data_IF_877135731816
#
_entry.id   IF_877135731816
#
_cell.length_a   1.000
_cell.length_b   1.000
_cell.length_c   1.000
_cell.angle_alpha   90.00
_cell.angle_beta   90.00
_cell.angle_gamma   90.00
#
_symmetry.space_group_name_H-M   'P 1'
#
loop_
_entity.id
_entity.type
_entity.pdbx_description
1 polymer ?
#
# COMPACT_ATOMS: atom_id res chain seq x y z
N UNK A 1 0.51 0.22 14.94
CA UNK A 1 1.38 -0.02 13.89
C UNK A 1 1.18 -1.76 14.81
N UNK A 2 1.16 -2.22 13.09
CA UNK A 2 1.75 -4.02 13.59
C UNK A 2 3.03 -4.03 13.87
N UNK A 3 3.55 -5.00 14.91
CA UNK A 3 5.29 -5.16 14.93
C UNK A 3 5.77 -5.55 13.74
N UNK A 4 6.88 -5.23 13.59
CA UNK A 4 7.76 -5.44 12.23
C UNK A 4 8.20 -6.67 13.00
N UNK A 5 8.63 -8.05 12.23
CA UNK A 5 9.85 -8.76 13.08
C UNK A 5 11.15 -8.41 13.06
N UNK A 6 11.86 -7.86 13.70
CA UNK A 6 13.36 -7.88 13.66
C UNK A 6 13.38 -6.36 13.07
N UNK A 7 12.56 -5.15 13.74
CA UNK A 7 12.32 -4.40 13.30
C UNK A 7 13.62 -3.39 13.90
N UNK A 8 14.60 -3.64 14.88
CA UNK A 8 15.86 -3.10 14.46
C UNK A 8 17.06 -3.32 13.91
N UNK A 9 16.79 -4.59 13.54
CA UNK A 9 17.41 -4.59 11.27
C UNK A 9 16.42 -4.09 10.51
N UNK A 10 15.56 -4.26 10.30
CA UNK A 10 14.77 -3.77 8.77
C UNK A 10 14.23 -2.32 9.05
N UNK A 11 14.21 -1.50 9.72
CA UNK A 11 14.02 -0.07 9.81
C UNK A 11 15.55 0.56 9.24
N UNK A 12 16.78 0.46 9.84
CA UNK A 12 17.77 0.77 9.59
C UNK A 12 18.26 0.42 8.01
N UNK A 13 18.03 -0.76 7.54
CA UNK A 13 18.21 -1.26 6.41
C UNK A 13 17.28 -0.80 5.32
N UNK A 14 16.03 -0.47 5.86
CA UNK A 14 14.96 0.35 4.62
C UNK A 14 15.48 1.79 4.90
N UNK A 15 15.78 2.47 6.15
CA UNK A 15 16.21 3.97 5.93
C UNK A 15 17.41 4.39 4.74
N UNK A 16 18.60 2.89 5.00
CA UNK A 16 19.61 2.80 4.11
C UNK A 16 19.56 2.93 2.69
N UNK A 17 18.37 1.91 2.37
CA UNK A 17 18.33 1.78 1.30
C UNK A 17 17.15 2.91 0.38
N UNK A 18 16.27 3.56 1.13
CA UNK A 18 15.89 4.63 0.60
C UNK A 18 16.45 6.36 0.36
N UNK A 19 17.36 6.23 1.39
CA UNK A 19 18.04 7.71 1.24
C UNK A 19 19.29 7.57 -0.17
N UNK A 20 19.46 6.17 -0.85
CA UNK A 20 19.89 6.09 -2.48
C UNK A 20 18.96 7.13 -3.59
N UNK A 21 18.04 7.70 -3.07
CA UNK A 21 16.88 8.34 -3.90
C UNK A 21 17.58 9.22 -4.70
N UNK A 22 18.09 9.86 -5.51
CA UNK A 22 18.80 11.07 -5.89
C UNK A 22 18.15 12.26 -6.00
N UNK A 23 19.01 13.13 -5.89
CA UNK A 23 18.13 14.73 -6.23
C UNK A 23 17.68 14.70 -7.47
N UNK A 24 16.28 15.22 -7.43
CA UNK A 24 15.47 15.32 -9.09
C UNK A 24 15.33 16.34 -9.34
N UNK A 25 15.39 16.77 -10.88
CA UNK A 25 15.42 18.46 -10.80
C UNK A 25 14.18 18.67 -11.26
N UNK A 26 13.39 20.09 -11.02
CA UNK A 26 11.96 20.39 -10.71
C UNK A 26 11.45 19.93 -9.27
N UNK A 27 12.01 19.02 -8.52
CA UNK A 27 11.51 18.42 -7.14
C UNK A 27 11.63 19.65 -6.19
N UNK A 28 11.29 19.55 -5.15
CA UNK A 28 11.43 20.28 -4.34
C UNK A 28 12.08 19.34 -2.59
N UNK A 29 12.33 19.75 -2.52
CA UNK A 29 13.65 18.81 -1.42
C UNK A 29 12.91 18.46 -0.30
N UNK A 30 11.69 19.21 0.21
CA UNK A 30 10.74 18.50 1.18
C UNK A 30 9.99 17.45 0.31
N UNK A 31 9.72 17.58 -0.58
CA UNK A 31 8.70 16.56 -1.37
C UNK A 31 10.03 14.78 -1.25
N UNK A 32 10.71 14.96 -1.71
CA UNK A 32 11.93 14.34 -1.74
C UNK A 32 11.99 13.79 -0.31
N UNK A 33 12.03 14.26 0.54
CA UNK A 33 12.12 14.08 1.87
C UNK A 33 10.84 13.01 2.79
N UNK A 34 9.49 13.59 2.48
CA UNK A 34 8.52 13.34 2.39
C UNK A 34 8.31 11.34 1.68
N UNK A 35 9.10 11.14 0.44
CA UNK A 35 8.76 10.01 -0.28
C UNK A 35 10.40 9.39 0.39
N UNK A 36 11.38 9.98 0.88
CA UNK A 36 12.09 8.93 1.47
C UNK A 36 12.06 8.53 2.69
N UNK A 37 11.27 9.10 3.68
CA UNK A 37 10.44 8.38 4.89
C UNK A 37 9.13 7.37 4.41
N UNK A 38 8.69 7.79 3.90
CA UNK A 38 7.42 6.81 2.77
C UNK A 38 8.39 5.54 2.34
N UNK A 39 8.85 5.96 1.79
CA UNK A 39 9.87 4.91 1.08
C UNK A 39 10.94 3.86 1.97
N UNK A 40 11.26 3.93 3.31
CA UNK A 40 12.33 3.36 4.44
C UNK A 40 11.17 2.68 4.70
N UNK A 41 10.14 2.95 5.35
CA UNK A 41 8.98 2.52 5.97
C UNK A 41 8.31 1.43 5.22
N UNK A 42 8.27 1.60 3.75
CA UNK A 42 7.68 0.41 2.65
C UNK A 42 9.03 -0.61 2.80
N UNK A 43 9.77 -0.11 2.47
CA UNK A 43 11.31 -1.12 2.18
C UNK A 43 11.44 -1.66 3.62
N UNK A 44 11.41 -0.79 4.61
CA UNK A 44 11.85 -1.95 5.82
C UNK A 44 10.65 -3.37 5.97
N UNK A 45 9.61 -2.68 5.87
CA UNK A 45 8.64 -4.17 5.40
C UNK A 45 8.37 -5.00 4.44
N UNK A 46 8.97 -4.50 3.61
CA UNK A 46 9.52 -5.73 1.98
C UNK A 46 10.54 -6.31 2.54
N UNK A 47 11.79 -6.15 3.01
CA UNK A 47 12.81 -6.64 3.58
C UNK A 47 12.92 -7.57 4.67
N UNK A 48 11.89 -7.16 5.65
CA UNK A 48 11.54 -8.45 6.75
C UNK A 48 10.35 -9.19 5.93
N UNK A 49 9.56 -9.00 5.16
CA UNK A 49 8.68 -10.12 4.07
C UNK A 49 9.39 -11.01 3.78
N UNK A 50 10.91 -10.72 3.13
CA UNK A 50 11.82 -11.46 2.57
C UNK A 50 12.56 -12.55 3.47
N UNK A 51 13.12 -11.67 3.99
CA UNK A 51 14.30 -12.10 4.83
C UNK A 51 14.33 -12.48 6.48
N UNK A 52 13.30 -12.10 7.09
CA UNK A 52 12.70 -12.34 8.27
C UNK A 52 12.60 -14.25 8.89
N UNK A 53 12.37 -14.68 7.63
CA UNK A 53 12.65 -16.24 7.89
C UNK A 53 14.06 -16.56 8.01
N UNK A 54 15.09 -16.15 7.11
CA UNK A 54 16.18 -16.89 7.34
C UNK A 54 16.47 -15.86 8.32
N UNK A 55 16.52 -14.64 8.79
CA UNK A 55 16.72 -14.12 10.35
C UNK A 55 16.55 -14.65 11.40
N UNK A 56 15.46 -15.30 11.18
CA UNK A 56 15.15 -16.15 12.60
C UNK A 56 15.82 -17.27 12.26
N UNK A 57 15.87 -18.14 11.26
CA UNK A 57 16.71 -19.41 11.40
C UNK A 57 18.14 -19.06 12.36
N UNK A 58 18.72 -18.00 11.95
CA UNK A 58 20.02 -17.51 12.08
C UNK A 58 19.68 -17.63 13.81
N UNK A 59 18.81 -16.56 14.14
CA UNK A 59 18.76 -16.15 15.93
C UNK A 59 18.45 -17.49 16.27
N UNK A 60 17.60 -18.55 15.65
CA UNK A 60 17.49 -19.59 16.67
C UNK A 60 19.02 -20.90 16.79
N UNK A 61 19.97 -20.78 15.74
CA UNK A 61 21.35 -21.39 16.25
C UNK A 61 22.24 -20.64 17.51
N UNK A 62 21.43 -19.42 17.92
CA UNK A 62 22.04 -18.47 18.83
C UNK A 62 21.41 -18.26 19.69
N UNK A 63 20.10 -18.53 19.88
CA UNK A 63 19.28 -17.95 21.47
C UNK A 63 19.58 -19.19 22.16
N UNK A 64 19.16 -18.58 23.69
CA UNK A 64 19.27 -20.06 24.58
C UNK A 64 18.03 -20.51 24.46
N UNK A 65 18.60 -22.14 24.85
CA UNK A 65 17.03 -22.75 25.18
C UNK A 65 15.95 -22.26 25.39
N UNK A 66 14.65 -22.02 25.07
CA UNK A 66 13.39 -21.86 25.61
C UNK A 66 13.32 -22.60 26.76
N UNK A 67 13.33 -22.35 28.27
CA UNK A 67 12.51 -23.84 29.31
C UNK A 67 11.15 -23.85 28.98
N UNK A 68 10.69 -25.30 28.65
CA UNK A 68 9.49 -25.99 28.06
C UNK A 68 8.37 -25.32 28.58
N UNK A 69 7.87 -24.52 29.67
CA UNK A 69 6.67 -23.64 29.89
C UNK A 69 6.77 -22.66 29.17
N UNK A 70 7.49 -21.82 28.57
CA UNK A 70 7.88 -20.30 27.51
C UNK A 70 7.35 -21.28 26.08
N UNK A 71 7.98 -22.40 25.39
CA UNK A 71 7.23 -23.36 24.53
C UNK A 71 5.21 -23.42 24.60
N UNK A 72 5.05 -23.85 25.77
CA UNK A 72 3.73 -24.22 26.03
C UNK A 72 2.79 -23.19 26.48
N UNK A 73 2.73 -22.01 26.58
CA UNK A 73 1.86 -21.28 27.51
C UNK A 73 2.72 -20.19 26.04
N UNK A 74 1.66 -19.82 25.16
CA UNK A 74 1.62 -18.59 23.75
C UNK A 74 2.55 -17.27 24.67
N UNK A 75 2.74 -17.43 25.48
CA UNK A 75 3.38 -16.44 26.48
C UNK A 75 5.05 -15.84 27.16
N UNK A 76 5.80 -15.56 26.37
CA UNK A 76 7.38 -15.37 27.14
C UNK A 76 6.93 -15.50 29.14
N UNK A 77 7.37 -16.49 30.00
CA UNK A 77 8.05 -15.80 31.34
C UNK A 77 8.40 -15.00 31.56
N UNK A 78 7.77 -13.89 32.56
CA UNK A 78 8.09 -13.15 32.74
C UNK A 78 9.29 -13.10 33.35
N UNK A 79 10.30 -11.82 32.72
CA UNK A 79 12.05 -11.60 33.34
C UNK A 79 12.40 -12.26 31.53
N UNK A 80 11.60 -12.96 30.53
CA UNK A 80 12.52 -13.59 29.63
C UNK A 80 13.44 -12.20 29.17
N UNK A 81 14.64 -12.20 29.23
CA UNK A 81 15.45 -10.96 28.89
C UNK A 81 15.53 -10.70 27.15
N UNK A 82 15.41 -9.64 26.45
CA UNK A 82 15.68 -9.53 25.01
C UNK A 82 17.07 -9.53 24.71
N UNK A 83 17.90 -9.21 25.65
CA UNK A 83 19.13 -8.95 25.31
C UNK A 83 19.96 -9.75 24.69
N UNK A 84 19.78 -11.46 24.68
CA UNK A 84 20.12 -11.76 23.10
C UNK A 84 19.57 -11.93 21.76
N UNK A 85 18.05 -11.41 22.04
CA UNK A 85 17.87 -10.80 20.28
C UNK A 85 18.76 -9.48 20.00
N UNK A 86 18.95 -8.35 21.19
CA UNK A 86 19.48 -7.15 21.10
C UNK A 86 20.81 -7.48 20.50
N UNK A 87 21.42 -8.47 21.25
CA UNK A 87 23.06 -8.58 20.85
C UNK A 87 23.02 -9.07 19.67
N UNK A 88 22.22 -10.29 19.13
CA UNK A 88 22.09 -10.61 18.04
C UNK A 88 22.03 -9.35 16.76
N UNK A 89 20.66 -8.50 16.80
CA UNK A 89 20.85 -7.55 16.02
C UNK A 89 21.86 -6.60 15.80
N UNK A 90 21.91 -6.15 16.83
CA UNK A 90 23.65 -5.37 17.07
C UNK A 90 24.77 -5.56 16.50
N UNK A 91 24.67 -7.11 16.49
CA UNK A 91 25.91 -7.97 15.44
C UNK A 91 25.66 -7.80 14.23
N UNK A 92 24.28 -8.02 14.16
CA UNK A 92 23.98 -7.76 11.86
C UNK A 92 24.24 -6.44 11.68
N UNK A 93 23.75 -5.36 12.66
CA UNK A 93 24.11 -4.02 12.16
C UNK A 93 25.55 -4.18 12.27
N UNK A 94 26.74 -4.39 13.03
CA UNK A 94 28.18 -3.80 13.11
C UNK A 94 28.85 -4.69 12.20
N UNK A 95 28.20 -5.40 10.73
CA UNK A 95 28.62 -5.92 9.77
C UNK A 95 28.11 -7.84 9.47
N UNK A 96 27.54 -7.79 10.66
CA UNK A 96 26.77 -9.78 9.95
C UNK A 96 25.86 -9.48 9.22
N UNK A 97 25.15 -8.48 9.16
CA UNK A 97 24.74 -8.22 7.40
C UNK A 97 25.62 -8.64 6.48
N UNK A 98 26.19 -7.93 6.43
CA UNK A 98 27.22 -8.16 4.73
C UNK A 98 27.87 -9.15 4.41
N UNK A 99 27.93 -10.16 5.77
CA UNK A 99 28.29 -11.70 6.23
C UNK A 99 26.95 -12.49 5.25
N UNK A 100 26.07 -12.30 5.71
CA UNK A 100 24.67 -12.94 5.24
C UNK A 100 24.65 -12.72 4.24
N UNK A 101 24.63 -11.66 3.22
CA UNK A 101 24.25 -11.68 2.15
C UNK A 101 25.35 -12.18 1.63
N UNK A 102 26.51 -12.37 1.73
CA UNK A 102 27.31 -12.70 0.64
C UNK A 102 27.74 -14.56 1.05
N UNK A 103 26.86 -15.18 2.18
CA UNK A 103 26.37 -16.31 1.85
C UNK A 103 25.26 -16.56 1.45
N UNK A 104 24.47 -15.46 1.23
CA UNK A 104 23.00 -15.38 0.51
C UNK A 104 22.87 -15.13 -0.13
N UNK A 105 23.92 -14.69 -1.44
CA UNK A 105 23.77 -13.55 -2.92
C UNK A 105 22.40 -13.95 -3.26
N UNK A 106 21.84 -14.43 -3.43
CA UNK A 106 20.03 -14.60 -3.86
C UNK A 106 19.33 -13.88 -3.26
N UNK A 107 19.42 -13.91 -1.60
CA UNK A 107 18.98 -12.97 -1.39
C UNK A 107 19.27 -11.21 -1.46
N UNK A 108 20.63 -11.23 -1.42
CA UNK A 108 20.87 -9.94 -1.42
C UNK A 108 20.59 -9.18 -2.67
N UNK A 109 20.65 -9.77 -3.86
CA UNK A 109 20.29 -9.27 -5.36
C UNK A 109 19.00 -9.17 -4.96
N UNK A 110 17.94 -9.86 -4.38
CA UNK A 110 16.91 -9.77 -4.55
C UNK A 110 16.40 -8.67 -3.35
N UNK A 111 16.53 -8.21 -2.10
CA UNK A 111 16.93 -6.99 -1.47
C UNK A 111 17.28 -5.64 -2.01
N UNK A 112 18.60 -6.04 -2.95
CA UNK A 112 19.25 -4.83 -3.73
C UNK A 112 17.84 -4.38 -5.14
N UNK A 113 17.00 -5.32 -5.85
CA UNK A 113 16.25 -5.14 -6.35
C UNK A 113 14.92 -4.54 -6.12
N UNK A 114 14.49 -4.76 -5.24
CA UNK A 114 13.21 -4.49 -4.48
C UNK A 114 13.16 -2.74 -4.09
N UNK A 115 14.68 -2.93 -3.39
CA UNK A 115 15.39 -0.92 -3.13
C UNK A 115 15.64 -0.19 -4.68
N UNK A 116 16.11 -0.72 -5.63
CA UNK A 116 16.12 0.32 -6.67
C UNK A 116 14.78 0.29 -7.64
N UNK A 117 14.05 -0.62 -7.45
CA UNK A 117 12.84 -0.86 -7.78
C UNK A 117 11.56 0.44 -7.24
N UNK A 118 11.33 0.42 -6.12
CA UNK A 118 11.06 1.43 -5.20
C UNK A 118 11.39 2.89 -4.97
N UNK A 119 12.80 2.89 -5.36
CA UNK A 119 13.61 4.41 -5.43
C UNK A 119 13.42 5.05 -7.23
N UNK A 120 12.89 3.83 -8.06
CA UNK A 120 12.81 4.05 -9.44
C UNK A 120 11.00 4.68 -9.47
N UNK A 121 10.21 3.72 -8.70
CA UNK A 121 8.88 4.11 -8.39
C UNK A 121 8.31 5.24 -7.30
N UNK A 122 9.34 6.00 -6.23
CA UNK A 122 9.41 7.26 -5.69
C UNK A 122 9.73 8.10 -6.46
N UNK A 123 10.72 8.15 -7.14
CA UNK A 123 10.76 8.93 -8.38
C UNK A 123 10.26 9.41 -9.00
N UNK A 124 9.33 8.39 -10.04
CA UNK A 124 8.45 8.68 -11.01
C UNK A 124 6.95 9.09 -10.73
N UNK A 125 6.92 9.30 -9.16
CA UNK A 125 5.70 9.58 -8.10
C UNK A 125 6.17 11.17 -8.02
N UNK A 126 7.76 11.92 -7.72
CA UNK A 126 7.67 12.78 -7.37
C UNK A 126 7.97 13.82 -8.75
N UNK A 127 8.38 13.18 -10.07
CA UNK A 127 8.61 13.54 -11.35
C UNK A 127 7.10 13.90 -12.06
N UNK A 128 5.90 13.02 -11.81
CA UNK A 128 4.99 13.19 -12.20
C UNK A 128 4.02 14.57 -11.01
N UNK A 129 4.05 13.94 -9.87
CA UNK A 129 3.62 15.11 -9.20
C UNK A 129 4.23 16.70 -9.53
N UNK A 130 5.76 16.92 -9.75
CA UNK A 130 5.63 18.42 -10.15
C UNK A 130 5.30 18.59 -11.64
N UNK A 131 5.30 17.58 -12.82
CA UNK A 131 4.67 18.05 -13.62
C UNK A 131 3.37 18.31 -14.44
N UNK A 132 2.54 17.69 -12.81
CA UNK A 132 1.20 17.88 -12.84
C UNK A 132 0.38 18.93 -12.14
N UNK A 133 1.28 19.74 -11.53
CA UNK A 133 1.06 20.43 -10.73
C UNK A 133 -0.28 21.25 -10.55
N UNK A 134 -0.26 21.98 -12.44
CA UNK A 134 -1.39 22.58 -12.35
C UNK A 134 -2.59 21.76 -12.72
N UNK A 135 -2.68 21.17 -13.21
CA UNK A 135 -3.67 19.80 -13.55
C UNK A 135 -4.28 19.27 -12.57
N UNK A 136 -3.27 19.42 -11.12
CA UNK A 136 -3.63 18.59 -9.74
C UNK A 136 -4.66 19.96 -8.92
N UNK A 137 -4.86 21.11 -9.71
CA UNK A 137 -5.59 22.43 -9.03
C UNK A 137 -6.73 21.72 -8.50
N UNK A 138 -7.93 21.24 -9.11
CA UNK A 138 -8.68 20.56 -8.87
C UNK A 138 -8.92 19.49 -8.18
N UNK A 139 -8.00 19.01 -7.29
CA UNK A 139 -8.15 18.29 -6.73
C UNK A 139 -7.74 18.68 -5.02
N UNK A 140 -6.88 19.45 -5.31
CA UNK A 140 -5.54 19.63 -4.49
C UNK A 140 -5.71 21.64 -4.18
N UNK A 141 -6.33 22.03 -4.81
CA UNK A 141 -5.96 23.84 -4.80
C UNK A 141 -4.64 23.95 -5.32
N UNK A 142 -4.28 25.31 -5.36
CA UNK A 142 -3.48 26.12 -5.66
C UNK A 142 -1.95 25.32 -4.99
N UNK A 143 -1.40 25.04 -5.68
CA UNK A 143 0.08 25.40 -5.64
C UNK A 143 0.09 24.06 -4.58
N UNK A 144 -0.01 22.68 -4.53
CA UNK A 144 -0.32 22.04 -3.61
C UNK A 144 1.22 21.83 -2.46
N UNK A 145 1.49 21.50 -2.00
CA UNK A 145 2.81 20.72 -0.52
C UNK A 145 2.66 19.31 -0.31
N UNK A 146 3.48 18.46 0.11
CA UNK A 146 3.43 17.62 -0.23
C UNK A 146 4.19 17.25 1.60
N UNK A 147 3.61 16.66 2.41
CA UNK A 147 3.75 16.60 3.87
C UNK A 147 4.35 15.09 4.19
N UNK A 148 3.53 14.02 3.56
CA UNK A 148 3.43 12.61 3.31
C UNK A 148 3.04 11.90 2.41
N UNK A 149 4.11 10.57 1.95
CA UNK A 149 3.53 10.04 0.99
C UNK A 149 3.95 8.43 1.68
N UNK A 150 2.96 7.61 1.36
CA UNK A 150 2.74 6.23 2.04
C UNK A 150 2.55 5.37 0.69
N UNK A 151 3.46 4.18 0.85
CA UNK A 151 3.38 3.55 -0.21
C UNK A 151 2.83 1.57 -0.04
N UNK A 152 3.15 1.12 -0.94
CA UNK A 152 2.57 -0.79 -0.48
C UNK A 152 1.29 -0.26 -0.23
N UNK A 153 0.16 0.34 -0.54
CA UNK A 153 -0.71 0.25 0.05
C UNK A 153 -2.13 -0.75 -1.07
N UNK A 154 -1.47 -1.39 -2.14
CA UNK A 154 -1.51 -2.95 -3.39
C UNK A 154 -0.78 -3.85 -3.46
N UNK A 155 -0.51 -4.32 -3.79
CA UNK A 155 0.06 -5.52 -4.07
C UNK A 155 0.83 -5.22 -5.08
N UNK A 156 2.05 -5.36 -5.14
CA UNK A 156 3.20 -4.90 -5.84
C UNK A 156 3.01 -5.32 -7.50
N UNK A 157 2.54 -4.75 -8.42
CA UNK A 157 2.83 -5.33 -9.83
C UNK A 157 4.00 -4.25 -10.74
N UNK A 158 4.53 -4.78 -11.60
CA UNK A 158 5.43 -4.43 -12.51
C UNK A 158 6.38 -3.48 -11.62
N UNK A 159 7.18 -4.39 -11.30
CA UNK A 159 8.53 -4.12 -10.78
C UNK A 159 8.60 -2.61 -9.44
N UNK A 160 7.50 -2.83 -8.63
CA UNK A 160 7.38 -2.21 -7.33
C UNK A 160 6.24 -1.23 -7.69
N UNK A 161 6.17 -0.97 -8.59
CA UNK A 161 5.04 0.21 -8.46
C UNK A 161 3.99 -0.36 -8.09
N UNK A 162 3.12 0.56 -7.78
CA UNK A 162 1.50 0.35 -7.11
C UNK A 162 1.10 1.96 -6.25
N UNK A 163 -0.02 1.34 -5.83
CA UNK A 163 -0.74 3.04 -5.56
C UNK A 163 0.29 3.68 -4.35
N UNK A 164 0.11 4.72 -4.67
CA UNK A 164 0.83 5.44 -3.32
C UNK A 164 -0.23 6.66 -2.13
N UNK A 165 0.06 6.79 -1.38
CA UNK A 165 -1.15 7.76 -1.04
C UNK A 165 -0.15 9.29 -0.76
N UNK A 166 -0.58 10.23 -1.51
CA UNK A 166 0.45 11.80 -1.02
C UNK A 166 -0.57 12.75 -0.35
N UNK A 167 -0.26 12.95 1.03
CA UNK A 167 -0.97 13.40 1.83
C UNK A 167 -0.29 15.08 1.66
N UNK A 168 -0.81 15.88 2.32
CA UNK A 168 -0.99 17.55 1.20
C UNK A 168 -1.08 18.56 2.87
N UNK A 169 -0.18 19.38 2.47
CA UNK A 169 -0.41 20.20 3.88
C UNK A 169 -1.71 20.70 4.58
N UNK A 170 -2.90 20.93 2.97
CA UNK A 170 -3.81 21.39 3.47
C UNK A 170 -4.86 20.01 4.65
N UNK A 171 -4.40 18.90 4.54
CA UNK A 171 -5.06 18.04 5.20
C UNK A 171 -5.81 16.83 4.13
N UNK A 172 -5.71 17.50 2.50
CA UNK A 172 -6.73 16.36 1.65
C UNK A 172 -5.20 15.39 1.32
N UNK A 173 -5.61 14.39 0.80
CA UNK A 173 -4.85 13.54 0.15
C UNK A 173 -5.67 12.61 -1.39
N UNK A 174 -4.37 12.82 -1.95
CA UNK A 174 -4.68 11.96 -3.41
C UNK A 174 -3.83 9.99 -3.14
N UNK A 175 -4.39 9.77 -4.00
CA UNK A 175 -3.84 8.32 -4.91
C UNK A 175 -3.54 8.62 -5.78
N UNK A 176 -1.70 8.46 -5.89
CA UNK A 176 -1.22 8.28 -7.05
C UNK A 176 -1.26 6.45 -7.21
N UNK A 177 -2.13 6.18 -8.94
CA UNK A 177 -1.95 5.45 -9.54
C UNK A 177 -0.93 5.29 -10.58
N UNK A 178 0.37 4.41 -10.78
CA UNK A 178 1.34 4.31 -11.84
C UNK A 178 0.96 3.69 -12.96
N UNK A 179 -0.20 3.85 -13.47
CA UNK A 179 -0.90 3.58 -14.74
C UNK A 179 -2.23 4.99 -14.84
N UNK A 180 -2.44 4.55 -16.39
CA UNK A 180 -4.16 5.80 -16.58
C UNK A 180 -4.93 5.19 -15.98
N UNK A 181 -6.27 6.34 -16.15
CA UNK A 181 -7.54 6.13 -15.32
C UNK A 181 -8.52 6.33 -16.12
N UNK A 182 -8.09 6.08 -17.11
CA UNK A 182 -9.59 6.16 -18.48
C UNK A 182 -10.40 5.21 -17.83
N UNK A 183 -10.17 3.73 -17.54
CA UNK A 183 -11.10 2.79 -16.98
C UNK A 183 -12.00 3.28 -15.93
N UNK A 184 -11.40 4.24 -15.12
CA UNK A 184 -11.92 4.77 -13.69
C UNK A 184 -13.23 5.58 -14.00
N UNK A 185 -12.38 6.75 -15.24
CA UNK A 185 -13.12 7.49 -15.48
C UNK A 185 -14.27 7.74 -16.37
N UNK A 186 -14.04 6.49 -17.25
CA UNK A 186 -15.29 6.12 -18.07
C UNK A 186 -16.13 5.38 -17.38
N UNK A 187 -16.13 4.29 -16.04
CA UNK A 187 -17.10 4.14 -15.09
C UNK A 187 -17.90 4.88 -14.30
N UNK A 188 -17.05 6.25 -14.04
CA UNK A 188 -17.68 7.10 -13.57
C UNK A 188 -18.83 8.11 -14.13
N UNK A 189 -18.30 8.26 -15.78
CA UNK A 189 -19.10 8.87 -16.37
C UNK A 189 -20.33 8.27 -16.97
N UNK A 190 -20.44 6.66 -17.14
CA UNK A 190 -21.65 5.72 -17.23
C UNK A 190 -22.53 6.08 -15.92
N UNK A 191 -21.75 5.85 -14.74
CA UNK A 191 -22.50 5.89 -13.71
C UNK A 191 -23.38 7.35 -13.80
N UNK A 192 -22.63 8.59 -13.77
CA UNK A 192 -23.38 9.41 -14.19
C UNK A 192 -25.00 9.42 -15.22
N UNK A 193 -24.48 9.20 -16.07
CA UNK A 193 -25.45 8.87 -17.19
C UNK A 193 -26.55 8.20 -17.32
N UNK A 194 -26.01 7.03 -16.09
CA UNK A 194 -27.01 6.35 -15.88
C UNK A 194 -27.98 6.85 -14.70
N UNK A 195 -27.41 7.87 -13.80
CA UNK A 195 -28.36 8.51 -12.83
C UNK A 195 -28.93 9.49 -13.06
N UNK A 196 -29.08 10.12 -14.45
CA UNK A 196 -30.03 10.97 -15.28
C UNK A 196 -30.93 10.32 -15.75
N UNK A 197 -30.69 9.08 -16.41
CA UNK A 197 -31.26 8.61 -16.85
C UNK A 197 -32.55 8.00 -16.15
N UNK A 198 -32.03 7.55 -15.20
CA UNK A 198 -33.39 6.44 -13.99
C UNK A 198 -34.00 7.39 -13.25
N UNK A 199 -33.48 8.59 -13.60
CA UNK A 199 -34.15 9.42 -12.47
C UNK A 199 -34.93 10.25 -13.11
N UNK A 200 -35.10 10.48 -14.54
CA UNK A 200 -36.19 10.70 -15.38
C UNK A 200 -37.18 10.32 -15.04
N UNK A 201 -37.27 8.78 -15.01
CA UNK A 201 -38.46 7.76 -15.03
C UNK A 201 -38.99 7.27 -13.71
N UNK A 202 -39.07 7.82 -12.34
CA UNK A 202 -39.16 7.43 -11.46
C UNK A 202 -39.60 5.84 -10.75
N UNK A 203 -39.17 4.89 -11.62
CA UNK A 203 -39.33 3.52 -11.07
C UNK A 203 -38.00 2.69 -10.40
N UNK A 204 -36.97 3.28 -10.86
CA UNK A 204 -35.59 2.92 -9.72
C UNK A 204 -34.38 3.66 -9.86
N UNK A 205 -33.94 3.79 -8.98
CA UNK A 205 -32.57 5.33 -8.52
C UNK A 205 -31.77 4.22 -8.57
N UNK A 206 -30.41 4.24 -8.72
CA UNK A 206 -29.27 3.66 -8.47
C UNK A 206 -28.97 3.99 -7.40
N UNK A 207 -28.37 3.26 -5.85
CA UNK A 207 -27.62 3.69 -5.22
C UNK A 207 -27.05 4.89 -5.19
N UNK A 208 -26.57 5.43 -4.49
CA UNK A 208 -25.44 6.58 -3.96
C UNK A 208 -24.50 5.64 -4.28
N UNK A 209 -23.46 6.10 -5.76
CA UNK A 209 -22.08 5.94 -5.70
C UNK A 209 -21.56 6.89 -5.90
N UNK A 210 -20.42 6.42 -4.76
CA UNK A 210 -19.22 7.69 -4.39
C UNK A 210 -18.06 7.66 -5.71
N UNK A 211 -18.08 8.35 -6.63
CA UNK A 211 -16.93 8.45 -7.72
C UNK A 211 -16.05 9.59 -7.18
N UNK A 212 -15.41 9.43 -6.35
CA UNK A 212 -13.19 10.18 -6.08
C UNK A 212 -13.53 11.07 -7.59
N UNK A 213 -13.14 12.20 -7.68
CA UNK A 213 -12.29 12.64 -8.60
C UNK A 213 -11.32 12.28 -9.08
N UNK A 214 -11.17 12.29 -10.71
CA UNK A 214 -9.99 11.60 -11.37
C UNK A 214 -9.43 12.58 -12.39
N UNK A 215 -8.27 12.17 -12.30
CA UNK A 215 -7.24 12.77 -13.39
C UNK A 215 -6.39 11.81 -14.01
N UNK A 216 -6.57 11.40 -15.17
CA UNK A 216 -6.03 10.49 -16.07
C UNK A 216 -4.95 11.50 -16.69
N UNK A 217 -3.43 11.05 -16.84
CA UNK A 217 -2.72 11.45 -17.41
C UNK A 217 -1.51 10.46 -18.31
N UNK A 218 -2.66 9.80 -18.92
CA UNK A 218 -2.39 8.71 -20.12
C UNK A 218 -1.75 7.56 -19.40
N UNK A 219 -0.30 7.96 -19.19
CA UNK A 219 0.81 6.80 -18.47
C UNK A 219 0.56 6.72 -17.00
N UNK A 220 -0.05 7.67 -16.32
CA UNK A 220 -0.40 7.58 -14.86
C UNK A 220 -1.43 8.30 -14.37
N UNK A 221 -2.02 8.35 -13.43
CA UNK A 221 -3.28 9.16 -12.95
C UNK A 221 -3.32 9.30 -11.77
N UNK A 222 -3.86 10.41 -11.28
CA UNK A 222 -4.60 10.96 -9.77
C UNK A 222 -5.72 10.81 -9.73
N UNK A 223 -6.61 10.51 -8.15
CA UNK A 223 -7.38 9.67 -7.65
C UNK A 223 -7.81 11.63 -6.37
N UNK A 224 -8.78 11.26 -6.21
CA UNK A 224 -9.05 11.82 -4.93
C UNK A 224 -8.98 10.62 -3.78
N UNK A 225 -8.15 10.52 -2.90
CA UNK A 225 -8.28 9.81 -1.34
C UNK A 225 -9.43 9.19 -1.33
N UNK A 226 -9.94 8.08 -1.29
CA UNK A 226 -11.15 7.54 -0.81
C UNK A 226 -10.83 7.06 1.13
N UNK A 227 -11.32 7.75 1.81
CA UNK A 227 -11.17 7.04 3.51
C UNK A 227 -12.28 5.64 3.18
N UNK A 228 -11.82 4.62 4.16
CA UNK A 228 -12.57 3.84 4.20
C UNK A 228 -13.32 4.36 5.77
N UNK A 229 -14.02 4.33 5.94
CA UNK A 229 -15.15 4.95 7.47
C UNK A 229 -15.12 3.08 8.01
N UNK A 230 -15.32 3.40 9.33
CA UNK A 230 -14.87 2.06 10.00
C UNK A 230 -16.52 1.59 9.87
N UNK A 231 -16.87 -0.09 9.43
CA UNK A 231 -17.78 -0.08 8.66
C UNK A 231 -18.36 -0.68 10.51
N UNK A 232 -19.56 0.00 10.81
CA UNK A 232 -20.26 -0.23 11.99
C UNK A 232 -21.12 -1.75 12.54
N UNK A 233 -19.77 -2.47 13.41
CA UNK A 233 -20.64 -3.98 13.75
C UNK A 233 -21.97 -3.29 14.74
N UNK A 234 -22.75 -3.93 13.93
CA UNK A 234 -24.56 -3.86 14.08
C UNK A 234 -24.64 -2.87 14.53
N UNK A 235 -24.73 -2.23 12.79
CA UNK A 235 -26.50 -1.87 12.33
C UNK A 235 -26.65 -2.58 11.52
N UNK A 236 -27.95 -3.13 11.32
CA UNK A 236 -27.81 -3.94 10.03
C UNK A 236 -27.36 -3.16 8.50
N UNK A 237 -26.54 -3.85 8.18
CA UNK A 237 -26.07 -2.96 7.02
C UNK A 237 -26.92 -3.87 5.96
N UNK A 238 -28.09 -2.74 5.50
CA UNK A 238 -29.64 -2.92 5.00
C UNK A 238 -28.57 -2.29 3.79
N UNK A 239 -28.71 -3.83 2.82
CA UNK A 239 -27.75 -3.52 1.33
C UNK A 239 -28.42 -2.77 0.91
N UNK A 240 -27.96 -1.95 -0.02
CA UNK A 240 -28.38 -1.44 -1.08
C UNK A 240 -28.56 -2.58 -2.66
N UNK A 241 -27.88 -3.45 -1.91
CA UNK A 241 -27.98 -4.76 -2.86
C UNK A 241 -29.10 -5.20 -3.70
N UNK A 242 -30.34 -4.64 -3.34
CA UNK A 242 -31.55 -4.43 -4.36
C UNK A 242 -30.87 -3.81 -5.78
N UNK A 243 -29.68 -3.13 -6.08
CA UNK A 243 -29.51 -2.77 -7.09
C UNK A 243 -27.91 -3.85 -8.10
N UNK A 244 -27.13 -3.69 -6.85
CA UNK A 244 -26.28 -4.61 -7.37
C UNK A 244 -26.21 -6.11 -7.80
N UNK A 245 -27.56 -6.43 -6.82
CA UNK A 245 -27.75 -8.15 -7.89
C UNK A 245 -28.18 -7.66 -9.26
N UNK A 246 -28.84 -6.24 -9.59
CA UNK A 246 -29.66 -6.44 -10.93
C UNK A 246 -28.87 -6.29 -12.03
N UNK A 247 -27.00 -5.65 -11.61
CA UNK A 247 -26.17 -5.30 -12.77
C UNK A 247 -25.40 -6.35 -13.15
N UNK A 248 -25.44 -7.37 -12.23
CA UNK A 248 -24.60 -8.79 -12.41
C UNK A 248 -25.39 -9.91 -13.25
N UNK A 249 -26.89 -9.88 -13.72
CA UNK A 249 -27.44 -10.34 -14.63
C UNK A 249 -27.55 -10.24 -15.82
N UNK A 250 -26.67 -9.31 -16.21
CA UNK A 250 -26.73 -9.23 -17.47
C UNK A 250 -24.91 -8.43 -18.82
N UNK A 251 -24.59 -10.25 -18.72
CA UNK A 251 -24.02 -10.82 -19.75
C UNK A 251 -23.79 -12.46 -19.06
N UNK A 252 -23.83 -12.90 -20.37
CA UNK A 252 -23.43 -14.79 -20.74
C UNK A 252 -23.89 -15.25 -19.38
N UNK A 253 -25.13 -16.07 -19.51
CA UNK A 253 -25.63 -17.22 -19.30
C UNK A 253 -27.13 -17.91 -20.31
N UNK A 254 -26.84 -17.96 -21.24
CA UNK A 254 -28.56 -18.57 -21.67
C UNK A 254 -28.35 -19.94 -20.86
N UNK A 255 -29.39 -20.04 -19.86
CA UNK A 255 -30.95 -21.06 -19.95
C UNK A 255 -31.25 -21.15 -18.49
N UNK A 256 -32.68 -21.50 -18.37
CA UNK A 256 -33.55 -20.71 -17.50
C UNK A 256 -33.09 -23.03 -16.66
N UNK A 257 -33.15 -22.76 -15.42
CA UNK A 257 -33.62 -24.21 -14.26
C UNK A 257 -34.67 -23.78 -13.61
N UNK A 258 -35.86 -24.44 -13.82
CA UNK A 258 -37.29 -24.20 -12.84
C UNK A 258 -36.82 -25.77 -11.78
N UNK A 259 -36.64 -25.04 -10.78
CA UNK A 259 -37.42 -26.62 -9.98
C UNK A 259 -38.34 -25.22 -8.29
N UNK A 260 -39.48 -25.46 -8.15
CA UNK A 260 -39.89 -25.93 -7.20
C UNK A 260 -39.57 -25.71 -6.02
N UNK A 261 -40.42 -25.25 -4.89
CA UNK A 261 -40.21 -25.20 -3.55
C UNK A 261 -41.32 -26.51 -2.73
N UNK A 262 -40.20 -27.14 -1.45
CA UNK A 262 -41.14 -27.42 -0.79
C UNK A 262 -41.06 -27.81 0.83
N UNK A 263 -41.08 -26.91 1.50
CA UNK A 263 -41.43 -27.05 3.38
C UNK A 263 -40.47 -26.30 3.62
#
# INVERSE_FOLDING_TARGET
>A
MTALPFDGLFRPLGRAAAMGLDALPGVAEGWRMAAIRGLADHLAGRFAAIAAPLVFQLFETRRPPLPAAALLLDRPPAGTSSAAHDAFIAGLIAGGWQAVCARHPVLASRLDRVAADGRAAAADLLRAFAADRDRLAPLTGPAPDITNITFGLSDPHGHGRGVARVDLADGRALAFKPRGLAPEAGFFALLGWLEERMSAGQRHRLPPQHCPAVIDCGSHGWMAWVERPPVPIRRRWRPSTAAWAGLQRCSTCSAPMTCIPTI
#
